data_IF_603722196228
#
_entry.id   IF_603722196228
#
_cell.length_a   1.000
_cell.length_b   1.000
_cell.length_c   1.000
_cell.angle_alpha   90.00
_cell.angle_beta   90.00
_cell.angle_gamma   90.00
#
_symmetry.space_group_name_H-M   'P 1'
#
loop_
_entity.id
_entity.type
_entity.pdbx_description
1 polymer ?
#
# COMPACT_ATOMS: atom_id res chain seq x y z
N UNK A 1 32.34 -12.35 17.80
CA UNK A 1 33.11 -10.97 17.58
C UNK A 1 32.96 -9.67 18.45
N UNK A 2 33.36 -9.29 18.27
CA UNK A 2 33.63 -7.79 18.97
C UNK A 2 32.60 -6.27 18.55
N UNK A 3 32.86 -6.79 16.99
CA UNK A 3 32.63 -5.98 15.78
C UNK A 3 30.72 -5.70 15.67
N UNK A 4 30.34 -5.35 15.61
CA UNK A 4 28.61 -5.28 15.09
C UNK A 4 28.95 -4.13 13.61
N UNK A 5 28.37 -4.86 12.98
CA UNK A 5 28.31 -3.93 11.75
C UNK A 5 26.99 -3.68 11.38
N UNK A 6 26.43 -2.76 11.14
CA UNK A 6 25.35 -2.13 10.94
C UNK A 6 25.47 -1.73 10.21
N UNK A 7 24.71 -1.37 8.93
CA UNK A 7 24.46 -0.23 7.81
C UNK A 7 25.00 -0.13 6.25
N UNK A 8 26.32 0.64 5.74
CA UNK A 8 26.57 0.58 4.48
C UNK A 8 27.91 0.29 4.69
N UNK A 9 28.11 -0.91 3.89
CA UNK A 9 29.91 -1.57 3.24
C UNK A 9 29.89 -1.69 2.07
N UNK A 10 31.46 -1.64 1.51
CA UNK A 10 31.77 -1.66 0.25
C UNK A 10 32.51 -3.32 0.02
N UNK A 11 31.72 -4.32 -1.11
CA UNK A 11 32.25 -5.32 -1.49
C UNK A 11 34.03 -4.63 -1.41
N UNK A 12 34.54 -5.54 -1.17
CA UNK A 12 36.28 -5.74 -1.55
C UNK A 12 36.71 -7.43 -1.70
N UNK A 13 37.94 -7.40 -2.62
CA UNK A 13 38.32 -8.70 -3.03
C UNK A 13 37.31 -9.92 -3.77
N UNK A 14 36.16 -9.53 -4.51
CA UNK A 14 35.09 -9.74 -5.15
C UNK A 14 35.76 -11.09 -6.25
N UNK A 15 35.65 -12.50 -6.14
CA UNK A 15 35.95 -13.35 -7.02
C UNK A 15 34.99 -13.37 -8.49
N UNK A 16 35.77 -12.20 -8.98
CA UNK A 16 35.09 -12.34 -10.28
C UNK A 16 34.81 -13.21 -10.88
N UNK A 17 35.10 -14.52 -11.42
CA UNK A 17 35.31 -15.55 -12.33
C UNK A 17 34.52 -16.08 -11.98
N UNK A 18 33.55 -16.05 -10.91
CA UNK A 18 32.51 -16.69 -10.04
C UNK A 18 30.95 -16.24 -10.71
N UNK A 19 30.30 -17.09 -10.91
CA UNK A 19 29.13 -16.72 -11.55
C UNK A 19 28.00 -15.47 -10.67
N UNK A 20 28.44 -16.37 -9.27
CA UNK A 20 27.47 -15.71 -8.56
C UNK A 20 27.54 -14.39 -8.43
N UNK A 21 29.11 -13.44 -8.85
CA UNK A 21 29.38 -11.98 -8.89
C UNK A 21 29.20 -11.71 -9.94
N UNK A 22 28.68 -12.23 -10.95
CA UNK A 22 28.43 -11.84 -12.51
C UNK A 22 27.80 -10.48 -12.48
N UNK A 23 28.39 -9.55 -13.09
CA UNK A 23 28.22 -8.16 -12.98
C UNK A 23 28.62 -7.31 -11.94
N UNK A 24 28.77 -7.42 -10.49
CA UNK A 24 28.68 -6.80 -9.46
C UNK A 24 30.06 -6.29 -9.70
N UNK A 25 30.20 -4.97 -9.49
CA UNK A 25 31.65 -4.04 -9.24
C UNK A 25 32.12 -4.42 -8.11
N UNK A 26 33.62 -3.96 -8.13
CA UNK A 26 34.40 -3.69 -7.59
C UNK A 26 34.08 -2.88 -6.37
N UNK A 27 33.65 -2.50 -4.87
CA UNK A 27 33.20 -1.26 -4.05
C UNK A 27 31.74 -1.34 -4.02
N UNK A 28 30.89 -2.14 -4.49
CA UNK A 28 29.41 -2.07 -4.57
C UNK A 28 29.23 -1.80 -3.09
N UNK A 29 28.17 -0.87 -2.82
CA UNK A 29 27.40 -0.97 -1.70
C UNK A 29 26.69 -2.12 -1.29
N UNK A 30 26.99 -2.27 -0.08
CA UNK A 30 26.13 -3.85 0.63
C UNK A 30 25.25 -2.97 1.92
N UNK A 31 24.22 -3.65 2.37
CA UNK A 31 23.52 -3.36 3.45
C UNK A 31 24.05 -4.54 4.76
N UNK A 32 24.96 -3.85 5.64
CA UNK A 32 25.55 -5.41 7.16
C UNK A 32 24.26 -5.36 7.42
N UNK A 33 23.65 -6.21 7.92
CA UNK A 33 23.15 -6.01 9.37
C UNK A 33 23.22 -7.48 10.29
N UNK A 34 24.09 -7.66 10.87
CA UNK A 34 24.65 -9.08 11.48
C UNK A 34 25.22 -8.62 13.08
N UNK A 35 24.73 -9.71 14.28
CA UNK A 35 25.85 -9.35 15.40
C UNK A 35 27.12 -10.34 15.77
N UNK A 36 26.96 -11.22 14.83
CA UNK A 36 27.62 -11.93 14.43
C UNK A 36 28.90 -11.96 13.51
N UNK A 37 29.89 -12.62 13.31
CA UNK A 37 30.80 -12.78 12.03
C UNK A 37 31.58 -14.18 11.89
N UNK A 38 31.69 -14.50 10.74
CA UNK A 38 32.33 -15.44 10.56
C UNK A 38 33.65 -15.29 10.37
N UNK A 39 34.04 -15.95 11.39
CA UNK A 39 35.90 -15.81 11.60
C UNK A 39 37.05 -16.70 10.74
N UNK A 40 35.99 -17.77 11.03
CA UNK A 40 36.99 -19.27 10.00
C UNK A 40 35.82 -19.42 9.24
N UNK A 41 35.87 -20.00 7.83
CA UNK A 41 35.20 -20.51 6.82
C UNK A 41 35.46 -22.11 6.77
N UNK A 42 34.57 -22.95 6.88
CA UNK A 42 34.84 -24.75 6.36
C UNK A 42 35.90 -24.77 5.94
N UNK A 43 36.34 -26.16 5.68
CA UNK A 43 37.21 -26.34 5.29
C UNK A 43 37.13 -26.65 3.62
N UNK A 44 36.02 -26.79 2.99
CA UNK A 44 35.39 -26.89 2.17
C UNK A 44 34.55 -26.07 1.43
N UNK A 45 34.91 -24.87 2.36
CA UNK A 45 34.01 -23.38 1.55
C UNK A 45 35.17 -22.40 0.86
N UNK A 46 35.03 -22.00 -0.22
CA UNK A 46 35.64 -20.84 -0.88
C UNK A 46 35.40 -19.42 -0.51
N UNK A 47 35.94 -18.87 -0.55
CA UNK A 47 35.81 -16.87 -0.31
C UNK A 47 35.37 -16.61 -1.88
N UNK A 48 34.36 -15.85 -1.25
CA UNK A 48 34.08 -15.28 -2.56
C UNK A 48 34.06 -13.74 -2.37
N UNK A 49 33.63 -12.71 -1.60
CA UNK A 49 34.01 -11.73 -1.33
C UNK A 49 34.27 -10.90 0.12
N UNK A 50 34.52 -9.87 0.46
CA UNK A 50 34.73 -9.54 1.77
C UNK A 50 34.55 -8.10 1.78
N UNK A 51 34.54 -7.29 2.87
CA UNK A 51 34.52 -5.43 3.15
C UNK A 51 35.73 -5.57 3.77
N UNK A 52 36.07 -4.31 4.01
CA UNK A 52 36.83 -3.73 5.04
C UNK A 52 36.99 -4.14 6.27
N UNK A 53 35.60 -4.71 7.14
CA UNK A 53 35.32 -4.97 8.57
C UNK A 53 35.06 -6.45 8.77
N UNK A 54 34.88 -7.03 7.55
CA UNK A 54 34.62 -8.39 7.29
C UNK A 54 35.00 -9.38 6.47
N UNK A 55 36.16 -9.93 6.80
CA UNK A 55 36.68 -10.90 5.73
C UNK A 55 35.79 -11.68 4.84
N UNK A 56 35.26 -12.27 5.69
CA UNK A 56 34.07 -13.88 5.55
C UNK A 56 33.29 -13.30 4.88
N UNK A 57 32.73 -12.32 4.14
CA UNK A 57 31.51 -11.65 3.96
C UNK A 57 30.69 -12.52 2.62
N UNK A 58 31.44 -12.88 1.59
CA UNK A 58 30.20 -14.10 1.00
C UNK A 58 31.27 -15.08 0.83
N UNK A 59 30.72 -16.80 0.62
CA UNK A 59 31.68 -17.70 0.21
C UNK A 59 30.63 -18.55 -0.38
N UNK A 60 30.95 -19.82 -0.72
CA UNK A 60 30.47 -21.41 -1.57
C UNK A 60 30.74 -22.26 -0.71
N UNK A 61 29.93 -23.13 -0.66
CA UNK A 61 31.04 -24.61 0.02
C UNK A 61 31.05 -25.32 -1.91
N UNK A 62 32.35 -26.14 -1.50
CA UNK A 62 32.72 -26.83 -2.92
C UNK A 62 31.52 -28.39 -2.50
N UNK A 63 31.49 -28.53 -4.24
CA UNK A 63 30.84 -29.91 -4.17
C UNK A 63 29.03 -29.76 -4.30
N UNK A 64 29.03 -28.22 -3.81
CA UNK A 64 26.86 -28.05 -3.67
C UNK A 64 26.85 -26.56 -4.33
N UNK A 65 25.56 -26.27 -4.80
CA UNK A 65 25.21 -24.93 -4.76
C UNK A 65 25.06 -24.30 -3.81
N UNK A 66 25.92 -24.07 -2.59
CA UNK A 66 25.02 -23.42 -1.29
C UNK A 66 26.18 -22.20 -0.96
N UNK A 67 25.35 -20.92 -0.87
CA UNK A 67 26.00 -19.76 -1.31
C UNK A 67 25.90 -18.97 0.35
N UNK A 68 26.50 -18.38 1.11
CA UNK A 68 26.23 -17.81 2.21
C UNK A 68 27.02 -16.39 1.87
N UNK A 69 26.32 -15.32 2.42
CA UNK A 69 26.51 -14.33 2.81
C UNK A 69 26.37 -12.99 3.94
N UNK A 70 26.64 -12.10 4.55
CA UNK A 70 26.47 -11.46 5.17
C UNK A 70 25.42 -9.97 5.68
N UNK A 71 25.48 -10.18 4.49
CA UNK A 71 24.29 -8.71 3.98
C UNK A 71 23.53 -8.85 3.26
N UNK A 72 22.35 -8.38 3.05
CA UNK A 72 21.01 -8.12 2.62
C UNK A 72 20.60 -7.62 1.37
N UNK A 73 20.61 -9.00 0.41
CA UNK A 73 20.72 -8.45 -1.18
C UNK A 73 19.52 -7.75 -1.88
N UNK A 74 18.45 -7.93 -0.93
CA UNK A 74 17.21 -7.91 -0.66
C UNK A 74 17.06 -6.40 -0.93
N UNK A 75 17.86 -5.38 -0.25
CA UNK A 75 17.39 -4.18 0.28
C UNK A 75 17.74 -2.89 -0.66
N UNK A 76 16.75 -2.50 -0.84
CA UNK A 76 16.82 -1.03 -1.42
C UNK A 76 18.65 -0.74 -1.42
N UNK A 77 19.12 -0.18 -0.09
CA UNK A 77 20.71 -0.08 0.22
C UNK A 77 21.40 -0.84 -0.39
N UNK A 78 21.26 -1.95 -0.71
CA UNK A 78 22.28 -2.83 -1.34
C UNK A 78 22.73 -2.94 -3.19
N UNK A 79 23.69 -2.01 -3.59
CA UNK A 79 23.33 -0.96 -5.19
C UNK A 79 22.95 -2.25 -6.10
N UNK A 80 24.10 -3.70 -5.93
CA UNK A 80 23.99 -4.76 -6.95
C UNK A 80 22.91 -5.96 -6.59
N UNK A 81 22.22 -5.53 -5.61
CA UNK A 81 21.37 -6.61 -4.71
C UNK A 81 20.77 -7.85 -5.65
N UNK A 82 20.00 -6.44 -6.74
CA UNK A 82 19.13 -7.32 -7.96
C UNK A 82 19.45 -8.35 -8.78
N UNK A 83 21.00 -7.98 -8.90
CA UNK A 83 21.82 -8.27 -9.62
C UNK A 83 22.55 -9.84 -9.07
N UNK A 84 22.91 -10.21 -7.65
CA UNK A 84 23.49 -10.98 -6.99
C UNK A 84 22.09 -12.00 -7.01
N UNK A 85 20.77 -11.22 -6.45
CA UNK A 85 19.41 -12.68 -6.86
C UNK A 85 19.28 -13.23 -7.92
N UNK A 86 19.39 -12.57 -9.34
CA UNK A 86 19.56 -13.24 -10.66
C UNK A 86 20.44 -13.94 -10.80
N UNK A 87 21.70 -13.71 -10.87
CA UNK A 87 22.73 -14.66 -10.39
C UNK A 87 22.75 -16.24 -9.47
N UNK A 88 21.83 -15.72 -8.76
CA UNK A 88 21.72 -17.05 -7.83
C UNK A 88 20.14 -17.87 -8.34
N UNK A 89 19.03 -17.48 -8.94
CA UNK A 89 17.82 -17.56 -9.23
C UNK A 89 18.31 -18.19 -10.73
N UNK A 90 18.52 -17.32 -11.62
CA UNK A 90 18.96 -17.91 -12.80
C UNK A 90 20.13 -18.34 -13.58
N UNK A 91 20.63 -18.23 -13.29
CA UNK A 91 21.99 -18.72 -13.81
C UNK A 91 22.84 -20.10 -12.84
N UNK A 92 22.29 -19.69 -11.64
CA UNK A 92 22.75 -20.72 -10.89
C UNK A 92 21.92 -22.48 -10.69
N UNK A 93 20.71 -21.70 -10.29
CA UNK A 93 19.61 -22.66 -10.14
C UNK A 93 18.91 -22.93 -11.02
N UNK A 94 18.94 -22.63 -12.56
CA UNK A 94 18.32 -22.23 -13.52
C UNK A 94 16.63 -22.16 -13.94
N UNK A 95 16.23 -21.80 -12.55
CA UNK A 95 14.83 -20.97 -12.68
C UNK A 95 14.53 -20.52 -13.62
N UNK A 96 13.53 -20.98 -14.26
CA UNK A 96 13.21 -19.67 -15.75
C UNK A 96 11.89 -18.80 -15.01
N UNK A 97 12.18 -17.55 -16.05
CA UNK A 97 11.16 -16.44 -15.29
C UNK A 97 9.87 -16.82 -15.71
N UNK A 98 8.80 -17.58 -15.58
CA UNK A 98 7.90 -17.82 -16.32
C UNK A 98 6.15 -17.39 -15.59
N UNK A 99 6.83 -16.55 -14.33
CA UNK A 99 6.02 -15.59 -13.32
C UNK A 99 5.98 -14.38 -14.12
N UNK A 100 5.46 -14.16 -15.27
CA UNK A 100 4.74 -12.74 -15.72
C UNK A 100 3.45 -12.45 -15.72
N UNK A 101 3.07 -11.42 -15.45
CA UNK A 101 1.85 -10.48 -15.44
C UNK A 101 1.02 -11.22 -16.24
N UNK A 102 1.85 -11.56 -17.85
CA UNK A 102 0.51 -12.45 -19.13
C UNK A 102 0.01 -13.61 -18.45
N UNK A 103 0.86 -14.42 -18.04
CA UNK A 103 0.60 -16.11 -17.46
C UNK A 103 0.04 -15.81 -16.48
N UNK A 104 0.20 -15.07 -15.75
CA UNK A 104 -0.46 -14.96 -14.66
C UNK A 104 -2.24 -14.66 -14.70
N UNK A 105 -2.33 -13.71 -15.28
CA UNK A 105 -3.86 -13.21 -16.07
C UNK A 105 -4.65 -14.59 -16.81
N UNK A 106 -3.67 -15.31 -17.26
CA UNK A 106 -4.40 -15.99 -18.03
C UNK A 106 -4.98 -17.44 -17.12
N UNK A 107 -3.49 -17.92 -16.36
CA UNK A 107 -3.99 -18.61 -15.66
C UNK A 107 -4.73 -18.69 -14.21
N UNK A 108 -4.61 -17.41 -13.91
CA UNK A 108 -5.86 -16.51 -12.94
C UNK A 108 -7.61 -16.80 -13.64
N UNK A 109 -7.58 -16.48 -14.81
CA UNK A 109 -8.94 -16.70 -14.97
C UNK A 109 -9.46 -18.15 -15.45
N UNK A 110 -8.30 -18.71 -15.90
CA UNK A 110 -8.84 -20.41 -15.85
C UNK A 110 -9.48 -20.93 -14.66
N UNK A 111 -8.76 -20.74 -13.45
CA UNK A 111 -9.08 -21.10 -12.03
C UNK A 111 -10.08 -20.36 -12.11
N UNK A 112 -10.05 -19.68 -12.03
CA UNK A 112 -11.63 -18.70 -11.35
C UNK A 112 -12.71 -19.04 -12.16
N UNK A 113 -12.64 -19.24 -13.49
CA UNK A 113 -13.78 -19.92 -14.47
C UNK A 113 -13.97 -21.42 -13.97
N UNK A 114 -13.07 -22.54 -13.66
CA UNK A 114 -13.40 -23.68 -13.49
C UNK A 114 -13.83 -23.66 -11.91
N UNK A 115 -13.54 -22.67 -10.65
CA UNK A 115 -14.42 -22.79 -9.41
C UNK A 115 -15.30 -21.62 -9.14
N UNK A 116 -15.67 -20.69 -9.68
CA UNK A 116 -16.71 -20.09 -9.84
C UNK A 116 -17.85 -20.70 -10.25
N UNK A 117 -17.45 -21.20 -12.01
CA UNK A 117 -18.49 -21.75 -13.16
C UNK A 117 -19.51 -20.63 -13.58
N UNK A 118 -20.75 -21.05 -12.99
CA UNK A 118 -22.57 -20.15 -13.43
C UNK A 118 -22.15 -19.37 -12.01
N UNK A 119 -21.77 -19.26 -10.90
CA UNK A 119 -22.32 -19.01 -10.15
C UNK A 119 -22.47 -17.39 -9.48
N UNK A 120 -23.14 -16.63 -9.54
CA UNK A 120 -22.95 -15.34 -8.93
C UNK A 120 -21.93 -14.74 -7.80
N UNK A 121 -21.29 -13.84 -8.39
CA UNK A 121 -19.93 -13.26 -7.21
C UNK A 121 -20.56 -11.88 -7.15
N UNK A 122 -20.22 -11.17 -5.63
CA UNK A 122 -20.35 -10.23 -4.88
C UNK A 122 -19.24 -9.39 -4.87
N UNK A 123 -18.52 -7.90 -5.47
CA UNK A 123 -17.28 -7.56 -4.97
C UNK A 123 -17.67 -6.32 -4.35
N UNK A 124 -17.04 -5.89 -3.30
CA UNK A 124 -16.97 -4.63 -3.32
C UNK A 124 -15.81 -3.66 -3.53
N UNK A 125 -16.07 -2.84 -4.25
CA UNK A 125 -15.27 -1.78 -5.12
C UNK A 125 -15.26 -0.79 -3.92
N UNK A 126 -13.53 -0.44 -3.67
CA UNK A 126 -13.15 0.57 -2.78
C UNK A 126 -12.82 1.71 -3.46
N UNK A 127 -12.30 1.97 -5.03
CA UNK A 127 -11.96 3.00 -5.85
C UNK A 127 -10.38 2.66 -5.56
N UNK A 128 -9.74 1.54 -4.37
CA UNK A 128 -8.28 1.26 -4.79
C UNK A 128 -7.67 0.31 -5.98
N UNK A 129 -6.65 0.23 -6.63
CA UNK A 129 -5.81 -0.24 -7.46
C UNK A 129 -6.03 -1.74 -7.23
N UNK A 130 -6.34 -2.65 -6.08
CA UNK A 130 -6.52 -4.00 -5.64
C UNK A 130 -7.80 -4.93 -6.40
N UNK A 131 -8.62 -4.03 -5.52
CA UNK A 131 -10.49 -4.16 -5.81
C UNK A 131 -10.44 -4.18 -7.29
N UNK A 132 -10.25 -2.67 -7.90
CA UNK A 132 -10.22 -2.67 -9.55
C UNK A 132 -9.10 -3.74 -10.15
N UNK A 133 -8.05 -4.30 -10.18
CA UNK A 133 -7.46 -5.26 -10.85
C UNK A 133 -8.48 -6.79 -10.52
N UNK A 134 -8.85 -6.96 -9.19
CA UNK A 134 -9.54 -8.06 -8.99
C UNK A 134 -10.99 -8.56 -9.62
N UNK A 135 -11.63 -7.02 -9.32
CA UNK A 135 -12.82 -6.62 -10.72
C UNK A 135 -12.72 -7.03 -12.00
N UNK A 136 -11.66 -6.47 -12.50
CA UNK A 136 -11.13 -6.87 -13.96
C UNK A 136 -10.92 -8.47 -14.53
N UNK A 137 -10.15 -8.89 -13.71
CA UNK A 137 -9.71 -10.12 -13.06
C UNK A 137 -11.54 -11.29 -13.63
N UNK A 138 -12.08 -11.09 -12.67
CA UNK A 138 -13.16 -11.75 -12.39
C UNK A 138 -14.33 -11.09 -13.54
N UNK A 139 -14.52 -10.21 -14.00
CA UNK A 139 -15.23 -9.83 -15.36
C UNK A 139 -14.51 -10.81 -16.40
N UNK A 140 -13.42 -10.83 -16.69
CA UNK A 140 -12.96 -11.34 -17.67
C UNK A 140 -12.85 -12.88 -17.58
N UNK A 141 -13.17 -13.43 -16.47
CA UNK A 141 -13.61 -14.42 -16.28
C UNK A 141 -14.81 -15.28 -16.19
N UNK A 142 -15.84 -14.31 -15.62
CA UNK A 142 -17.21 -14.91 -15.73
C UNK A 142 -18.17 -13.34 -16.01
N UNK A 143 -17.89 -12.41 -16.47
CA UNK A 143 -18.36 -11.22 -16.92
C UNK A 143 -19.95 -11.12 -16.12
N UNK A 144 -20.75 -10.79 -16.98
CA UNK A 144 -22.33 -10.49 -16.51
C UNK A 144 -22.41 -11.56 -15.12
N UNK A 145 -21.91 -12.34 -14.59
CA UNK A 145 -22.18 -12.98 -12.88
C UNK A 145 -21.48 -12.45 -11.97
N UNK A 146 -20.66 -11.62 -12.47
CA UNK A 146 -20.06 -10.45 -11.49
C UNK A 146 -20.99 -9.08 -10.93
N UNK A 147 -20.94 -9.14 -9.86
CA UNK A 147 -21.68 -7.69 -9.33
C UNK A 147 -21.01 -6.99 -8.43
N UNK A 148 -20.60 -5.89 -8.87
CA UNK A 148 -19.66 -4.94 -7.97
C UNK A 148 -20.44 -3.89 -7.31
N UNK A 149 -20.21 -3.86 -6.23
CA UNK A 149 -20.71 -2.67 -5.16
C UNK A 149 -19.67 -1.63 -4.99
N UNK A 150 -19.87 -0.48 -5.25
CA UNK A 150 -18.80 0.88 -4.78
C UNK A 150 -19.71 1.76 -3.56
N UNK A 151 -19.28 1.76 -2.48
CA UNK A 151 -20.14 2.20 -1.52
C UNK A 151 -19.51 4.24 -1.46
N UNK A 152 -20.07 4.95 -1.40
CA UNK A 152 -19.66 6.22 -0.34
C UNK A 152 -20.01 6.17 0.55
N UNK A 153 -18.79 6.15 1.46
CA UNK A 153 -19.05 6.34 3.02
C UNK A 153 -19.23 7.59 3.41
N UNK A 154 -18.94 8.82 3.05
CA UNK A 154 -18.73 10.05 3.15
C UNK A 154 -17.21 10.37 4.01
N UNK A 155 -16.52 9.57 3.44
CA UNK A 155 -15.10 9.88 4.22
C UNK A 155 -14.46 9.86 3.11
N UNK A 156 -14.81 9.76 1.64
CA UNK A 156 -13.60 9.83 0.38
C UNK A 156 -13.24 10.86 0.21
N UNK A 157 -12.15 11.07 -0.33
CA UNK A 157 -11.92 12.61 -1.54
C UNK A 157 -12.62 13.48 -1.68
N UNK A 158 -12.31 14.54 -2.32
CA UNK A 158 -13.33 15.40 -2.97
C UNK A 158 -13.33 14.72 -4.70
N UNK A 159 -15.00 14.73 -4.93
CA UNK A 159 -15.54 13.80 -5.98
C UNK A 159 -15.30 12.83 -6.11
N UNK A 160 -14.42 11.80 -5.19
CA UNK A 160 -14.16 11.00 -5.85
C UNK A 160 -14.78 9.70 -5.99
N UNK A 161 -15.84 9.90 -5.19
CA UNK A 161 -17.13 8.93 -5.83
C UNK A 161 -17.76 9.00 -7.43
N UNK A 162 -18.11 10.46 -7.38
CA UNK A 162 -18.54 10.49 -9.12
C UNK A 162 -17.43 10.02 -10.21
N UNK A 163 -15.93 10.62 -9.76
CA UNK A 163 -14.95 10.46 -10.41
C UNK A 163 -14.42 8.75 -10.54
N UNK A 164 -14.42 7.90 -9.63
CA UNK A 164 -14.18 6.00 -9.40
C UNK A 164 -15.34 6.00 -10.27
N UNK A 165 -16.74 5.96 -10.40
CA UNK A 165 -17.85 5.58 -10.91
C UNK A 165 -17.76 5.95 -12.36
N UNK A 166 -17.17 7.27 -13.07
CA UNK A 166 -17.00 7.62 -14.71
C UNK A 166 -15.74 6.58 -14.73
N UNK A 167 -14.65 6.22 -14.15
CA UNK A 167 -13.65 5.57 -14.26
C UNK A 167 -13.68 4.42 -14.35
N UNK A 168 -14.92 3.80 -13.59
CA UNK A 168 -15.25 2.44 -14.11
C UNK A 168 -16.22 2.03 -15.74
N UNK A 169 -16.57 2.98 -15.91
CA UNK A 169 -17.02 3.24 -17.49
C UNK A 169 -16.35 2.90 -18.52
N UNK A 170 -16.64 1.82 -19.50
CA UNK A 170 -15.81 1.19 -20.52
C UNK A 170 -15.09 -0.01 -19.80
N UNK A 171 -15.05 -0.11 -18.85
CA UNK A 171 -14.42 -1.38 -17.88
C UNK A 171 -15.31 -2.57 -18.42
N UNK A 172 -16.55 -2.47 -18.74
CA UNK A 172 -17.54 -3.56 -18.66
C UNK A 172 -17.63 -4.15 -17.64
N UNK A 173 -17.41 -3.49 -16.17
CA UNK A 173 -18.20 -3.69 -15.04
C UNK A 173 -19.62 -3.35 -14.37
N UNK A 174 -20.11 -4.25 -13.98
CA UNK A 174 -21.43 -4.45 -13.27
C UNK A 174 -21.37 -3.64 -12.45
N UNK A 175 -21.07 -2.09 -11.92
CA UNK A 175 -21.33 -1.23 -11.09
C UNK A 175 -22.05 -0.75 -10.25
N UNK A 176 -22.59 -0.79 -9.18
CA UNK A 176 -23.91 -0.44 -8.33
C UNK A 176 -23.40 0.57 -7.63
N UNK A 177 -23.33 1.98 -7.54
CA UNK A 177 -23.04 2.98 -7.20
C UNK A 177 -23.92 3.67 -5.79
N UNK A 178 -23.05 3.71 -4.61
CA UNK A 178 -24.54 3.34 -3.54
C UNK A 178 -24.20 4.40 -2.47
N UNK A 179 -24.63 5.66 -2.67
CA UNK A 179 -24.40 6.49 -1.30
C UNK A 179 -25.36 6.62 0.06
N UNK A 180 -23.89 6.11 1.07
CA UNK A 180 -24.35 5.50 2.70
C UNK A 180 -23.70 6.71 3.39
N UNK A 181 -23.31 7.75 2.47
CA UNK A 181 -22.67 9.09 3.61
C UNK A 181 -23.24 9.14 4.82
N UNK A 182 -24.52 9.80 4.95
CA UNK A 182 -25.26 9.98 5.86
C UNK A 182 -25.68 9.53 6.92
N UNK A 183 -25.59 7.11 6.70
CA UNK A 183 -25.82 6.57 7.48
C UNK A 183 -24.17 6.65 8.18
N UNK A 184 -23.59 6.42 7.68
CA UNK A 184 -21.49 6.56 8.12
C UNK A 184 -21.72 7.65 9.13
N UNK A 185 -21.90 8.93 8.27
CA UNK A 185 -21.67 10.15 9.46
C UNK A 185 -22.59 10.08 10.44
N UNK A 186 -24.37 9.09 10.81
CA UNK A 186 -24.72 9.38 12.04
C UNK A 186 -24.11 8.50 12.75
N UNK A 187 -23.58 7.28 12.47
CA UNK A 187 -23.03 5.84 13.16
C UNK A 187 -21.38 6.75 13.97
N UNK A 188 -20.82 7.60 12.87
CA UNK A 188 -19.74 8.14 13.78
C UNK A 188 -19.72 9.14 14.63
N UNK A 189 -21.29 9.95 15.10
CA UNK A 189 -21.21 11.13 15.61
C UNK A 189 -21.04 10.79 16.98
N UNK A 190 -20.41 11.92 17.71
CA UNK A 190 -19.33 12.06 19.04
C UNK A 190 -18.85 11.01 19.28
N UNK A 191 -17.84 10.41 18.37
CA UNK A 191 -16.65 9.22 18.24
C UNK A 191 -15.79 10.06 17.78
N UNK A 192 -14.82 9.50 18.67
CA UNK A 192 -12.98 10.08 18.74
C UNK A 192 -12.38 9.58 18.78
N UNK A 193 -12.60 8.10 19.42
CA UNK A 193 -11.10 7.33 19.56
C UNK A 193 -11.28 6.54 18.30
N UNK A 194 -9.85 6.67 17.72
CA UNK A 194 -8.82 5.94 16.43
C UNK A 194 -9.71 4.30 16.39
N UNK A 195 -9.64 3.65 16.98
CA UNK A 195 -9.89 2.47 17.03
C UNK A 195 -11.32 2.13 16.91
N UNK A 196 -12.23 2.52 17.91
CA UNK A 196 -13.47 2.84 17.72
C UNK A 196 -13.90 3.76 16.45
N UNK A 197 -13.50 4.01 15.85
CA UNK A 197 -14.00 4.87 14.66
C UNK A 197 -13.59 3.67 13.21
N UNK A 198 -12.68 3.26 13.69
CA UNK A 198 -12.38 2.03 12.66
C UNK A 198 -13.43 1.25 12.65
N UNK A 199 -13.70 0.35 13.98
CA UNK A 199 -14.53 -0.63 13.96
C UNK A 199 -16.16 0.01 13.83
N UNK A 200 -16.78 1.38 13.77
CA UNK A 200 -17.77 1.99 13.64
C UNK A 200 -17.80 2.00 11.96
N UNK A 201 -16.94 2.55 11.11
CA UNK A 201 -16.84 2.71 9.36
C UNK A 201 -16.74 0.72 9.27
N UNK A 202 -16.10 0.19 9.48
CA UNK A 202 -16.08 -1.42 9.05
C UNK A 202 -17.15 -1.64 9.04
N UNK A 203 -18.00 -1.66 10.84
CA UNK A 203 -19.78 -2.46 10.84
C UNK A 203 -20.58 -1.92 9.60
N UNK A 204 -20.84 -0.50 9.40
CA UNK A 204 -21.18 0.31 8.50
C UNK A 204 -21.21 0.37 7.35
N UNK A 205 -19.79 0.03 7.02
CA UNK A 205 -19.79 -0.62 5.43
C UNK A 205 -20.10 -2.13 5.22
N UNK A 206 -20.20 -3.21 6.45
CA UNK A 206 -20.55 -4.57 6.05
C UNK A 206 -22.25 -4.46 5.93
N UNK A 207 -22.93 -3.81 6.67
CA UNK A 207 -24.41 -3.68 6.66
C UNK A 207 -24.81 -3.19 5.53
N UNK A 208 -24.43 -2.11 4.93
CA UNK A 208 -24.30 -1.66 3.85
C UNK A 208 -24.15 -2.27 2.55
N UNK A 209 -23.10 -2.98 2.82
CA UNK A 209 -22.73 -4.19 1.67
C UNK A 209 -23.56 -5.28 1.73
N UNK A 210 -23.92 -5.81 2.81
CA UNK A 210 -25.15 -6.43 2.76
C UNK A 210 -26.51 -6.28 2.31
N UNK A 211 -26.92 -5.27 3.03
CA UNK A 211 -28.06 -4.82 2.08
C UNK A 211 -28.10 -4.69 1.19
N UNK A 212 -27.18 -4.21 0.24
CA UNK A 212 -27.28 -4.16 -1.13
C UNK A 212 -26.98 -5.37 -2.06
N UNK A 213 -26.03 -6.53 -1.09
CA UNK A 213 -25.79 -7.96 -1.84
C UNK A 213 -26.71 -8.75 -1.97
N UNK A 214 -27.83 -8.33 -1.06
CA UNK A 214 -29.49 -9.11 -0.77
C UNK A 214 -30.29 -9.01 -1.98
N UNK A 215 -30.26 -7.83 -2.58
CA UNK A 215 -30.66 -7.19 -3.67
C UNK A 215 -30.51 -8.50 -4.61
N UNK A 216 -29.59 -8.77 -4.39
CA UNK A 216 -28.62 -9.61 -6.01
C UNK A 216 -29.16 -11.02 -5.45
N UNK A 217 -30.12 -11.51 -6.49
CA UNK A 217 -30.84 -12.99 -6.22
C UNK A 217 -29.68 -14.30 -6.46
N UNK A 218 -29.83 -14.97 -5.67
CA UNK A 218 -28.25 -16.54 -6.11
C UNK A 218 -27.04 -15.60 -6.13
N UNK A 219 -26.72 -14.81 -5.15
CA UNK A 219 -25.35 -14.70 -4.83
C UNK A 219 -24.44 -16.06 -4.29
N UNK A 220 -23.22 -16.45 -4.29
CA UNK A 220 -23.19 -17.70 -3.83
C UNK A 220 -21.17 -17.21 -3.34
N UNK A 221 -20.66 -16.16 -4.00
CA UNK A 221 -19.13 -15.62 -3.22
C UNK A 221 -19.40 -14.54 -3.39
N UNK A 222 -18.19 -13.76 -2.52
CA UNK A 222 -17.91 -12.65 -2.21
C UNK A 222 -16.60 -12.80 -2.74
N UNK A 223 -15.96 -12.12 -3.58
CA UNK A 223 -14.61 -11.67 -3.88
C UNK A 223 -14.41 -10.35 -2.97
N UNK A 224 -12.97 -10.81 -2.78
CA UNK A 224 -11.98 -9.54 -2.23
C UNK A 224 -10.64 -9.32 -2.98
N UNK A 225 -10.07 -8.10 -2.78
CA UNK A 225 -9.13 -7.76 -3.59
C UNK A 225 -7.85 -8.00 -2.38
N UNK A 226 -7.92 -9.10 -1.94
CA UNK A 226 -6.56 -9.55 -0.52
C UNK A 226 -4.96 -9.95 -1.36
N UNK A 227 -4.24 -9.35 -1.01
CA UNK A 227 -2.57 -9.22 -1.51
C UNK A 227 -1.73 -10.32 -0.37
N UNK A 228 -1.06 -10.82 -1.13
CA UNK A 228 -0.34 -11.32 -0.20
C UNK A 228 0.08 -11.48 1.10
N UNK A 229 0.82 -9.71 0.84
CA UNK A 229 1.34 -9.32 2.15
C UNK A 229 -0.09 -9.32 3.40
N UNK A 230 -1.25 -9.02 3.33
CA UNK A 230 -2.50 -9.10 4.38
C UNK A 230 -2.24 -10.71 4.47
N UNK A 231 -2.14 -11.66 3.52
CA UNK A 231 -2.09 -13.17 4.03
C UNK A 231 -0.91 -13.46 5.35
N UNK A 232 0.14 -12.84 4.72
CA UNK A 232 0.88 -13.14 6.16
C UNK A 232 1.25 -12.42 7.05
N UNK A 233 0.66 -11.06 7.32
CA UNK A 233 0.04 -10.61 8.47
C UNK A 233 -0.90 -11.23 9.28
N UNK A 234 -1.93 -11.74 8.49
CA UNK A 234 -2.98 -12.42 8.96
C UNK A 234 -2.57 -13.71 9.77
N UNK A 235 -1.44 -14.55 9.40
CA UNK A 235 -1.08 -16.16 9.30
C UNK A 235 0.35 -15.65 10.40
N UNK A 236 -0.07 -15.57 11.60
CA UNK A 236 1.08 -15.18 12.58
C UNK A 236 2.05 -16.38 12.51
N UNK A 237 3.37 -15.55 11.74
CA UNK A 237 4.67 -17.17 11.99
C UNK A 237 5.39 -17.19 13.27
N UNK A 238 4.44 -17.04 14.25
CA UNK A 238 4.85 -17.30 15.59
C UNK A 238 3.86 -17.58 16.47
N UNK A 239 3.26 -18.12 16.91
CA UNK A 239 1.91 -18.16 17.51
C UNK A 239 1.60 -17.98 19.37
N UNK A 240 2.53 -16.65 19.14
CA UNK A 240 2.21 -15.67 19.95
C UNK A 240 0.26 -14.57 19.92
N UNK A 241 0.03 -13.78 20.73
CA UNK A 241 -0.95 -13.15 20.24
C UNK A 241 -0.88 -12.08 19.27
N UNK A 242 -1.13 -12.26 18.34
CA UNK A 242 -0.67 -11.19 16.87
C UNK A 242 -2.51 -9.96 17.56
N UNK A 243 -1.69 -8.88 18.42
CA UNK A 243 -2.27 -7.96 18.84
C UNK A 243 -3.29 -7.80 16.85
N UNK A 244 -5.01 -7.99 17.23
CA UNK A 244 -5.72 -7.62 16.25
C UNK A 244 -5.54 -6.59 15.38
N UNK A 245 -4.33 -6.30 14.68
CA UNK A 245 -3.42 -5.45 13.61
C UNK A 245 -4.33 -5.70 12.40
N UNK A 246 -5.09 -5.21 11.62
CA UNK A 246 -5.43 -5.27 10.30
C UNK A 246 -6.84 -6.64 10.68
N UNK A 247 -7.57 -6.55 11.78
CA UNK A 247 -9.03 -6.87 11.14
C UNK A 247 -10.34 -6.51 10.34
N UNK A 248 -9.67 -5.39 9.87
CA UNK A 248 -10.45 -4.15 9.09
C UNK A 248 -10.52 -3.93 8.07
N UNK A 249 -9.23 -4.62 7.41
CA UNK A 249 -9.10 -4.23 5.83
C UNK A 249 -9.41 -5.52 4.86
N UNK A 250 -9.10 -6.38 5.57
CA UNK A 250 -10.03 -7.83 4.32
C UNK A 250 -11.24 -7.39 5.27
N UNK A 251 -12.17 -7.93 4.97
CA UNK A 251 -13.68 -8.83 5.71
C UNK A 251 -13.45 -9.55 6.11
N UNK A 252 -12.54 -9.56 7.52
CA UNK A 252 -11.98 -10.70 8.51
C UNK A 252 -13.41 -10.67 9.71
N UNK A 253 -14.58 -10.53 9.09
CA UNK A 253 -15.96 -10.76 10.00
C UNK A 253 -16.92 -10.60 9.22
N UNK A 254 -16.73 -11.40 8.06
CA UNK A 254 -18.41 -11.17 7.47
C UNK A 254 -19.24 -11.99 8.89
N UNK A 255 -20.22 -11.58 8.87
CA UNK A 255 -21.48 -11.96 9.85
C UNK A 255 -21.58 -13.28 9.76
N UNK A 256 -21.77 -13.85 10.50
CA UNK A 256 -21.74 -15.41 10.75
C UNK A 256 -23.28 -15.79 9.88
N UNK A 257 -24.31 -14.77 9.49
CA UNK A 257 -25.27 -14.90 8.49
C UNK A 257 -24.85 -14.80 7.07
N UNK A 258 -23.68 -14.22 6.73
CA UNK A 258 -23.56 -14.24 5.61
C UNK A 258 -22.60 -15.55 4.99
N UNK A 259 -23.84 -16.13 4.16
CA UNK A 259 -23.09 -17.62 4.37
C UNK A 259 -22.33 -17.47 2.34
N UNK A 260 -21.80 -16.84 2.43
CA UNK A 260 -21.09 -16.97 0.63
C UNK A 260 -19.44 -17.39 1.21
N UNK A 261 -19.09 -17.73 -0.25
CA UNK A 261 -17.69 -18.56 -0.01
C UNK A 261 -16.66 -17.36 -0.79
N UNK A 262 -15.29 -17.91 -0.18
CA UNK A 262 -14.67 -16.45 -0.64
C UNK A 262 -13.98 -16.92 -1.58
N UNK A 263 -13.60 -15.72 -2.59
CA UNK A 263 -12.39 -15.46 -4.00
C UNK A 263 -12.01 -14.65 -3.63
N UNK A 264 -10.37 -14.75 -3.97
CA UNK A 264 -9.51 -13.80 -3.35
C UNK A 264 -8.40 -13.68 -5.02
N UNK A 265 -8.88 -13.40 -6.52
CA UNK A 265 -7.83 -13.45 -7.27
C UNK A 265 -6.14 -13.26 -6.98
N UNK A 266 -5.75 -12.04 -6.19
CA UNK A 266 -5.06 -11.11 -6.11
C UNK A 266 -3.73 -11.63 -4.92
N UNK A 267 -4.52 -13.15 -4.15
CA UNK A 267 -3.93 -13.81 -2.72
C UNK A 267 -2.34 -14.35 -3.06
N UNK A 268 -1.84 -13.98 -4.21
CA UNK A 268 -0.19 -14.35 -4.47
C UNK A 268 0.34 -13.21 -4.45
N UNK A 269 -0.46 -11.93 -5.25
CA UNK A 269 0.29 -10.79 -5.67
C UNK A 269 1.08 -10.01 -4.74
N UNK A 270 2.01 -9.46 -4.49
CA UNK A 270 2.60 -8.35 -4.17
C UNK A 270 1.93 -6.67 -4.81
N UNK A 271 1.92 -5.57 -4.43
CA UNK A 271 0.97 -4.47 -4.36
C UNK A 271 2.16 -4.06 -5.69
N UNK A 272 3.19 -4.11 -6.30
CA UNK A 272 3.93 -3.70 -7.53
C UNK A 272 3.45 -4.76 -8.43
N UNK A 273 3.64 -6.20 -8.29
CA UNK A 273 2.65 -6.80 -9.62
C UNK A 273 1.13 -6.87 -9.52
N UNK A 274 0.54 -6.81 -8.53
CA UNK A 274 -0.89 -5.98 -8.97
C UNK A 274 -0.99 -4.84 -9.91
N UNK A 275 -0.68 -3.93 -9.87
CA UNK A 275 -0.02 -2.67 -10.83
C UNK A 275 0.49 -2.95 -12.16
N UNK A 276 1.43 -4.21 -12.11
CA UNK A 276 1.85 -4.70 -13.35
C UNK A 276 0.23 -5.71 -14.40
N UNK A 277 -0.02 -6.75 -13.33
CA UNK A 277 -1.08 -6.86 -14.00
C UNK A 277 -2.05 -5.81 -14.28
N UNK A 278 -2.38 -5.18 -13.61
CA UNK A 278 -3.80 -4.06 -13.95
C UNK A 278 -2.94 -3.46 -15.29
N UNK A 279 -2.05 -2.91 -15.57
CA UNK A 279 -1.30 -2.71 -16.96
C UNK A 279 -1.62 -3.70 -17.87
N UNK A 280 -1.12 -4.97 -17.64
CA UNK A 280 -1.67 -5.99 -18.62
C UNK A 280 -3.01 -6.38 -18.76
N UNK A 281 -4.29 -5.96 -18.23
CA UNK A 281 -5.71 -5.81 -18.32
C UNK A 281 -5.84 -4.59 -18.67
N UNK A 282 -4.83 -3.78 -19.41
CA UNK A 282 -5.40 -2.58 -20.12
C UNK A 282 -5.77 -1.05 -19.19
N UNK A 283 -5.95 -1.55 -17.80
CA UNK A 283 -6.77 -0.35 -16.78
C UNK A 283 -5.87 0.77 -17.15
N UNK A 284 -6.79 1.81 -17.02
CA UNK A 284 -5.78 3.54 -17.19
C UNK A 284 -4.69 3.35 -16.06
N UNK A 285 -3.63 4.12 -16.87
CA UNK A 285 -2.19 4.44 -15.81
C UNK A 285 -2.65 5.17 -14.62
N UNK A 286 -3.05 6.15 -14.80
CA UNK A 286 -4.20 7.32 -13.97
C UNK A 286 -4.64 6.81 -12.88
N UNK A 287 -5.64 5.35 -13.06
CA UNK A 287 -5.93 4.33 -11.98
C UNK A 287 -4.72 3.79 -11.09
N UNK A 288 -4.63 3.34 -11.83
CA UNK A 288 -2.94 2.11 -11.29
C UNK A 288 -1.76 2.89 -10.76
N UNK A 289 -1.83 4.43 -11.00
CA UNK A 289 -0.89 5.38 -10.55
C UNK A 289 -1.68 6.20 -8.99
N UNK A 290 -2.68 5.72 -8.69
CA UNK A 290 -3.10 6.19 -7.56
C UNK A 290 -2.28 6.30 -6.36
N UNK A 291 -1.93 6.69 -5.32
CA UNK A 291 -1.55 6.91 -3.96
C UNK A 291 -2.52 5.92 -3.03
N UNK A 292 -2.09 4.83 -2.65
CA UNK A 292 -3.36 4.11 -1.24
C UNK A 292 -3.31 5.33 -0.92
N UNK A 293 -5.19 4.80 -0.31
CA UNK A 293 -6.01 5.88 0.79
C UNK A 293 -7.04 4.79 1.45
N UNK A 294 -6.92 5.13 2.18
CA UNK A 294 -7.13 4.14 3.76
C UNK A 294 -8.72 3.51 3.61
N UNK A 295 -8.82 2.21 3.91
CA UNK A 295 -10.41 2.07 3.71
C UNK A 295 -11.54 2.96 4.63
N UNK A 296 -10.94 3.42 5.90
CA UNK A 296 -11.79 4.44 6.86
C UNK A 296 -11.27 5.84 5.95
N UNK A 297 -10.73 5.83 5.23
CA UNK A 297 -10.75 7.09 4.20
C UNK A 297 -9.97 8.65 5.19
N UNK A 298 -10.71 9.34 5.08
CA UNK A 298 -10.74 10.98 6.05
C UNK A 298 -11.01 10.49 7.20
N UNK A 299 -11.64 9.29 8.10
CA UNK A 299 -12.20 9.06 9.35
C UNK A 299 -10.79 9.17 10.03
N UNK A 300 -9.68 8.68 9.41
CA UNK A 300 -8.52 8.36 10.38
C UNK A 300 -7.41 9.38 9.97
N UNK A 301 -7.99 10.91 9.25
CA UNK A 301 -7.16 11.64 9.11
C UNK A 301 -7.66 12.96 9.71
N UNK A 302 -9.04 13.11 10.33
CA UNK A 302 -9.51 13.70 11.33
C UNK A 302 -9.57 13.70 12.58
N UNK A 303 -8.75 14.44 13.21
CA UNK A 303 -7.99 14.00 14.52
C UNK A 303 -9.55 14.26 15.52
N UNK A 304 -9.65 13.24 16.51
CA UNK A 304 -10.88 13.63 17.23
C UNK A 304 -12.03 13.01 16.45
N UNK A 305 -13.32 14.08 16.97
CA UNK A 305 -14.94 13.81 16.19
C UNK A 305 -15.09 14.41 14.44
N UNK A 306 -15.95 13.25 14.21
CA UNK A 306 -16.33 13.48 12.83
C UNK A 306 -17.16 14.45 12.68
N UNK A 307 -17.13 15.38 12.06
CA UNK A 307 -18.39 16.07 11.49
C UNK A 307 -18.88 16.57 9.97
N UNK A 308 -19.53 16.58 9.58
CA UNK A 308 -19.86 16.84 8.04
C UNK A 308 -18.47 18.33 7.68
N UNK A 309 -18.54 19.17 8.68
CA UNK A 309 -17.92 20.54 8.49
C UNK A 309 -16.53 20.08 8.21
N UNK A 310 -16.14 19.42 9.39
CA UNK A 310 -14.57 19.11 9.40
C UNK A 310 -14.61 17.84 7.89
N UNK A 311 -14.81 17.03 7.90
CA UNK A 311 -14.85 16.40 6.30
C UNK A 311 -14.91 17.56 5.27
N UNK A 312 -15.58 18.11 4.88
CA UNK A 312 -15.82 19.42 3.78
C UNK A 312 -14.52 19.85 4.22
N UNK A 313 -13.77 20.31 4.72
CA UNK A 313 -12.64 21.23 5.15
C UNK A 313 -11.33 20.45 4.82
N UNK A 314 -11.36 19.01 5.01
CA UNK A 314 -10.64 18.43 5.13
C UNK A 314 -10.13 17.72 3.41
N UNK A 315 -11.74 17.92 2.66
CA UNK A 315 -11.81 17.42 1.46
C UNK A 315 -11.14 18.63 0.37
N UNK A 316 -11.26 19.91 0.81
CA UNK A 316 -10.70 20.74 0.16
C UNK A 316 -8.82 20.79 0.35
N UNK A 317 -8.93 21.01 1.34
CA UNK A 317 -7.49 20.82 1.80
C UNK A 317 -6.50 19.75 1.34
N UNK A 318 -7.16 18.26 1.21
CA UNK A 318 -6.70 17.33 0.64
C UNK A 318 -6.67 17.58 -0.85
N UNK A 319 -8.05 18.27 -1.63
CA UNK A 319 -7.63 18.37 -3.13
C UNK A 319 -6.62 19.27 -3.53
N UNK A 320 -6.27 20.48 -2.84
CA UNK A 320 -5.34 21.42 -2.89
C UNK A 320 -4.02 20.88 -3.15
N UNK A 321 -3.87 20.22 -1.91
CA UNK A 321 -2.32 19.21 -1.89
C UNK A 321 -1.99 19.00 -2.71
N UNK A 322 -3.18 17.38 -3.03
CA UNK A 322 -2.82 16.48 -3.58
C UNK A 322 -2.78 16.79 -5.88
N UNK A 323 -3.63 17.56 -5.87
CA UNK A 323 -3.86 18.72 -7.20
C UNK A 323 -2.62 19.73 -7.23
N UNK A 324 -2.00 19.85 -6.54
CA UNK A 324 -0.84 20.97 -6.32
C UNK A 324 0.15 19.87 -6.84
N UNK A 325 0.81 18.99 -6.19
CA UNK A 325 1.61 17.39 -6.45
C UNK A 325 1.78 17.12 -7.73
N UNK A 326 0.31 17.00 -8.23
CA UNK A 326 0.38 16.78 -10.19
C UNK A 326 0.77 17.89 -10.86
N UNK A 327 0.39 19.06 -10.71
CA UNK A 327 0.92 20.06 -10.98
C UNK A 327 2.36 20.65 -11.15
N UNK A 328 2.79 20.07 -9.99
CA UNK A 328 4.21 19.64 -9.96
C UNK A 328 5.18 18.87 -10.70
N UNK A 329 4.28 17.97 -11.22
CA UNK A 329 4.94 16.61 -11.39
C UNK A 329 5.47 15.87 -10.44
N UNK A 330 4.89 16.33 -9.23
CA UNK A 330 6.08 15.03 -8.44
C UNK A 330 5.26 14.12 -7.57
N UNK A 331 3.45 13.70 -8.16
CA UNK A 331 2.45 12.92 -7.57
C UNK A 331 3.66 11.46 -7.71
N UNK A 332 3.78 11.23 -8.83
CA UNK A 332 3.91 10.03 -9.50
C UNK A 332 5.85 9.54 -8.74
N UNK A 333 6.11 10.41 -7.79
CA UNK A 333 7.44 10.32 -7.09
C UNK A 333 7.47 10.11 -5.66
N UNK A 334 6.31 10.20 -5.55
CA UNK A 334 5.43 9.74 -4.01
C UNK A 334 5.20 8.36 -3.61
N UNK A 335 4.96 8.06 -3.03
CA UNK A 335 4.96 6.69 -2.47
C UNK A 335 2.93 6.90 -1.97
N UNK A 336 2.73 7.81 -1.10
CA UNK A 336 1.47 8.28 -0.55
C UNK A 336 1.49 9.65 0.34
N UNK A 337 0.78 11.13 -0.51
CA UNK A 337 0.32 12.04 -0.07
C UNK A 337 -0.95 12.26 0.51
N UNK A 338 -1.12 13.06 1.17
CA UNK A 338 -2.25 13.27 2.22
C UNK A 338 -2.43 14.61 3.13
N UNK A 339 -3.61 15.43 3.54
CA UNK A 339 -3.37 16.01 4.56
C UNK A 339 -4.41 15.38 5.96
N UNK A 340 -4.00 15.91 6.72
CA UNK A 340 -4.79 15.70 8.40
C UNK A 340 -5.37 17.20 8.96
N UNK A 341 -6.53 16.62 9.62
CA UNK A 341 -7.06 17.93 10.29
C UNK A 341 -6.68 17.56 11.54
N UNK A 342 -6.08 18.96 12.38
CA UNK A 342 -5.60 18.47 13.74
C UNK A 342 -6.98 19.33 14.70
N UNK A 343 -6.93 18.53 15.73
CA UNK A 343 -8.25 19.34 17.01
C UNK A 343 -7.65 20.36 17.73
N UNK A 344 -7.08 21.14 17.25
CA UNK A 344 -5.96 22.64 17.68
C UNK A 344 -7.12 23.49 16.99
N UNK A 345 -6.82 25.26 17.54
CA UNK A 345 -7.63 25.94 16.72
C UNK A 345 -5.69 27.06 16.98
N UNK A 346 -5.65 27.99 15.78
CA UNK A 346 -4.68 28.64 15.64
C UNK A 346 -4.92 29.88 16.12
N UNK A 347 -4.58 30.97 16.07
CA UNK A 347 -4.87 32.89 16.37
C UNK A 347 -3.80 32.72 14.58
N UNK A 348 -5.04 33.48 13.61
CA UNK A 348 -4.49 34.41 12.41
C UNK A 348 -4.68 35.64 12.17
N UNK A 349 -4.05 36.03 11.59
CA UNK A 349 -5.07 37.55 10.93
C UNK A 349 -5.03 37.66 9.44
N UNK A 350 -6.64 37.88 9.56
CA UNK A 350 -6.68 37.35 7.88
C UNK A 350 -7.40 38.43 7.37
N UNK A 351 -6.61 39.35 6.48
CA UNK A 351 -7.31 41.12 6.57
C UNK A 351 -7.18 41.49 7.34
N UNK A 352 -8.39 42.61 7.91
CA UNK A 352 -8.01 43.29 9.18
C UNK A 352 -8.59 42.47 10.22
N UNK A 353 -8.86 41.67 10.71
CA UNK A 353 -9.31 40.91 11.74
C UNK A 353 -8.70 39.51 12.06
N UNK A 354 -9.20 39.91 13.75
CA UNK A 354 -8.61 38.01 14.29
C UNK A 354 -9.12 37.05 13.76
N UNK A 355 -8.77 36.05 13.18
CA UNK A 355 -9.27 34.83 13.22
C UNK A 355 -8.20 33.70 14.81
N UNK A 356 -9.63 32.61 14.77
CA UNK A 356 -9.09 31.44 15.42
C UNK A 356 -9.73 30.21 14.39
N UNK A 357 -9.21 29.76 13.82
CA UNK A 357 -9.04 28.79 12.75
C UNK A 357 -8.10 27.57 12.86
N UNK A 358 -9.26 26.27 12.33
CA UNK A 358 -8.00 25.32 12.37
C UNK A 358 -6.35 25.47 11.88
N UNK A 359 -5.73 24.00 12.13
CA UNK A 359 -4.72 23.77 11.82
C UNK A 359 -4.90 22.47 10.83
N UNK A 360 -3.71 22.29 9.65
CA UNK A 360 -3.50 21.06 8.86
C UNK A 360 -2.46 20.80 8.91
N UNK A 361 -2.20 19.49 8.72
CA UNK A 361 -0.75 18.96 8.51
C UNK A 361 -0.73 18.19 7.12
N UNK A 362 0.00 18.94 6.47
CA UNK A 362 0.37 18.26 5.22
C UNK A 362 1.55 16.46 5.70
N UNK A 363 1.02 15.54 4.52
CA UNK A 363 2.15 14.60 4.75
C UNK A 363 2.13 13.62 3.55
N UNK A 364 3.80 13.73 2.93
CA UNK A 364 4.02 12.72 2.14
C UNK A 364 5.27 11.93 2.23
N UNK A 365 5.34 11.14 2.34
CA UNK A 365 5.93 9.78 2.00
C UNK A 365 6.41 9.17 0.73
N UNK A 366 7.63 8.74 0.67
CA UNK A 366 8.27 7.41 0.27
C UNK A 366 8.72 6.45 0.90
N UNK A 367 8.10 4.99 -0.18
CA UNK A 367 8.27 3.92 0.57
C UNK A 367 8.10 2.82 -0.73
N UNK A 368 9.21 1.65 -0.44
CA UNK A 368 8.77 0.40 -1.24
C UNK A 368 7.42 -0.06 -0.57
N UNK A 369 7.20 -0.59 0.27
CA UNK A 369 6.15 -1.52 0.83
C UNK A 369 5.17 -0.77 2.19
N UNK A 370 5.49 0.32 2.53
CA UNK A 370 4.90 1.17 3.05
C UNK A 370 5.32 0.59 4.92
N UNK A 371 6.57 -0.70 5.40
CA UNK A 371 7.30 -0.99 6.57
C UNK A 371 8.27 -0.36 7.01
N UNK A 372 8.42 0.34 6.18
CA UNK A 372 9.54 1.64 5.76
C UNK A 372 9.41 3.06 5.49
N UNK A 373 8.96 3.92 6.00
CA UNK A 373 8.97 5.30 5.03
C UNK A 373 9.74 6.21 5.42
N UNK A 374 10.52 7.10 4.49
CA UNK A 374 10.83 8.59 4.95
C UNK A 374 10.08 9.08 4.48
N UNK A 375 10.06 10.80 4.77
CA UNK A 375 8.85 11.93 4.65
C UNK A 375 9.73 12.25 3.11
N UNK A 376 9.18 12.95 2.92
CA UNK A 376 9.57 13.71 1.48
C UNK A 376 9.97 14.99 1.55
N UNK A 377 11.62 15.39 1.03
CA UNK A 377 11.80 16.61 1.15
C UNK A 377 11.23 17.94 -0.15
N UNK A 378 9.70 17.93 0.13
CA UNK A 378 9.36 18.57 -0.82
C UNK A 378 9.80 19.99 -1.06
N UNK A 379 9.57 20.33 -2.46
CA UNK A 379 10.24 22.09 -2.38
C UNK A 379 9.94 22.86 -1.38
N UNK A 380 10.82 23.98 -1.12
CA UNK A 380 10.20 25.06 -0.65
C UNK A 380 9.16 25.96 -0.82
N UNK A 381 9.53 26.30 -1.84
CA UNK A 381 8.66 27.08 -3.11
C UNK A 381 7.16 26.41 -3.63
N UNK A 382 7.08 25.29 -3.70
CA UNK A 382 6.21 24.42 -3.78
C UNK A 382 4.93 24.47 -2.06
N UNK A 383 5.75 24.22 -1.29
CA UNK A 383 5.11 24.22 0.25
C UNK A 383 4.57 25.64 0.22
N UNK A 384 5.28 26.46 0.29
CA UNK A 384 4.99 28.10 0.43
C UNK A 384 3.44 28.44 -0.66
N UNK A 385 3.69 27.72 -1.85
CA UNK A 385 2.36 27.77 -2.88
C UNK A 385 1.57 27.14 -2.45
N UNK A 386 1.67 25.56 -2.12
CA UNK A 386 0.09 24.73 -0.94
C UNK A 386 -0.10 25.50 0.16
N UNK A 387 1.00 26.21 1.02
CA UNK A 387 0.62 26.29 2.22
C UNK A 387 0.03 28.01 1.83
N UNK A 388 0.33 28.62 0.99
CA UNK A 388 -1.07 30.11 0.71
C UNK A 388 -2.06 29.67 0.13
N UNK A 389 -2.09 28.97 -0.35
CA UNK A 389 -3.34 28.25 -1.51
C UNK A 389 -4.39 27.91 -0.64
N UNK A 390 -4.24 26.99 0.47
CA UNK A 390 -5.40 25.93 1.32
C UNK A 390 -5.66 27.35 2.46
N UNK A 391 -5.01 27.99 2.66
CA UNK A 391 -5.66 29.36 3.93
C UNK A 391 -6.08 30.47 3.33
N UNK A 392 -5.86 30.57 2.04
CA UNK A 392 -6.24 31.61 1.12
C UNK A 392 -8.00 31.31 0.76
N UNK A 393 -7.74 29.76 0.36
CA UNK A 393 -9.13 29.50 -0.38
C UNK A 393 -10.15 28.54 0.62
N UNK A 394 -9.57 27.69 1.53
CA UNK A 394 -10.30 27.28 2.78
C UNK A 394 -10.96 27.60 4.15
N UNK A 395 -11.62 28.35 3.73
CA UNK A 395 -13.00 29.10 4.99
C UNK A 395 -12.87 27.76 6.26
N UNK A 396 -12.25 28.43 7.62
CA UNK A 396 -12.15 27.15 8.32
C UNK A 396 -10.56 26.50 8.87
N UNK A 397 -9.63 27.57 7.57
CA UNK A 397 -7.70 26.83 8.14
C UNK A 397 -7.37 27.84 7.72
N UNK A 398 -6.24 28.53 9.09
CA UNK A 398 -5.16 29.83 8.90
C UNK A 398 -3.89 29.24 9.22
N UNK A 399 -4.24 27.95 9.47
CA UNK A 399 -1.89 27.44 9.65
C UNK A 399 -2.26 26.03 8.74
N UNK A 400 -1.17 25.88 8.25
CA UNK A 400 -0.20 24.62 7.76
C UNK A 400 0.84 24.36 8.05
N UNK A 401 1.25 22.84 8.48
CA UNK A 401 2.47 22.41 8.75
C UNK A 401 2.84 21.58 7.79
N UNK A 402 3.82 20.68 7.77
CA UNK A 402 4.30 19.45 7.40
C UNK A 402 5.09 18.96 8.38
N UNK A 403 4.64 17.43 8.09
CA UNK A 403 5.33 16.22 8.84
C UNK A 403 6.58 16.32 7.78
N UNK A 404 7.87 15.71 9.20
CA UNK A 404 8.99 15.74 8.67
C UNK A 404 9.13 14.31 9.75
N UNK A 405 8.27 13.80 10.22
CA UNK A 405 8.86 12.62 10.83
C UNK A 405 8.92 11.30 10.04
N UNK A 406 10.28 10.17 9.88
CA UNK A 406 9.95 9.35 9.18
C UNK A 406 9.47 8.17 10.49
N UNK A 407 8.78 6.92 9.22
CA UNK A 407 8.51 5.39 10.14
C UNK A 407 10.03 4.63 9.94
N UNK A 408 10.59 3.93 11.14
CA UNK A 408 10.13 4.79 12.84
C UNK A 408 10.09 6.13 13.07
N UNK A 409 10.14 6.41 14.17
CA UNK A 409 9.31 6.26 14.99
C UNK A 409 7.84 6.68 15.05
N UNK A 410 7.67 7.33 13.58
CA UNK A 410 6.32 7.35 13.64
C UNK A 410 5.16 6.37 12.72
N UNK A 411 4.05 6.72 12.25
CA UNK A 411 3.25 5.95 11.39
C UNK A 411 3.32 6.94 9.99
N UNK A 412 2.60 6.53 8.70
CA UNK A 412 2.39 7.25 7.99
C UNK A 412 0.87 7.68 8.28
N UNK A 413 0.21 7.51 7.94
CA UNK A 413 -1.01 8.35 9.09
C UNK A 413 -1.30 8.65 10.31
N UNK A 414 -2.28 9.87 10.84
CA UNK A 414 -2.15 10.25 12.24
C UNK A 414 -4.14 10.25 12.61
N UNK A 415 -4.05 9.46 13.43
CA UNK A 415 -5.69 9.07 14.08
C UNK A 415 -6.39 9.85 15.55
#
# INVERSE_FOLDING_TARGET
SHTREYGRARLADIHREEIFFKGINDGSQVWMSHSDTIRELPSNAVLLASTHDVENAAFRLEGEPTFGIQFHPEVYHTTDGTQLIHNFLIDIAGIHPDWTPDSFVDETVEELQEVIKDDRVVLGLSGGVDSTVAGVLLNRAIGKNLFCIFVNNGLLRKNEFETVLQQYEGMGLNVKGVDASARFLDALKGISEPEEKRKVIGRAFIEVFDDEAHHIENVKWLAQGTIYPDRIESVSASGGPSATIKSHHNVGGLPDFMKLKIVEPLKTLFKDEVRRVGNTLGIDPQLLGRHPFPGPGLGIRILGDLTPEKVRILQEVDAIFINGLREWNLYDKIWQAGAMLLPVSSVGVMGDERTYEKCVALRAVESTDGMTADWVDLPHEFLQKISNEIINKVKGVNRVVYDISSKPPATIEWE
#
